data_IF_770903776707
#
_entry.id   IF_770903776707
#
_cell.length_a   1.000
_cell.length_b   1.000
_cell.length_c   1.000
_cell.angle_alpha   90.00
_cell.angle_beta   90.00
_cell.angle_gamma   90.00
#
_symmetry.space_group_name_H-M   'P 1'
#
loop_
_entity.id
_entity.type
_entity.pdbx_description
1 polymer ?
#
# COMPACT_ATOMS: atom_id res chain seq x y z
N UNK A 1 -6.50 19.32 12.22
CA UNK A 1 -5.20 18.16 12.50
C UNK A 1 -6.43 16.96 12.59
N UNK A 2 -6.51 15.94 11.58
CA UNK A 2 -7.02 14.68 11.73
C UNK A 2 -5.58 13.71 12.32
N UNK A 3 -5.45 13.25 13.31
CA UNK A 3 -4.29 12.11 13.18
C UNK A 3 -4.58 11.05 12.65
N UNK A 4 -3.24 11.26 11.28
CA UNK A 4 -3.58 10.19 10.83
C UNK A 4 -3.07 8.44 10.96
N UNK A 5 -2.96 8.63 11.88
CA UNK A 5 -2.25 7.28 12.58
C UNK A 5 -3.10 5.91 13.29
N UNK A 6 -2.95 5.09 13.37
CA UNK A 6 -3.86 3.82 13.32
C UNK A 6 -4.46 4.01 14.59
N UNK A 7 -4.39 4.78 15.56
CA UNK A 7 -5.20 4.95 16.46
C UNK A 7 -6.40 5.95 16.18
N UNK A 8 -5.93 6.88 15.50
CA UNK A 8 -7.37 7.70 14.97
C UNK A 8 -8.16 6.63 13.58
N UNK A 9 -7.76 6.15 13.06
CA UNK A 9 -8.05 5.23 12.18
C UNK A 9 -9.40 4.67 12.95
N UNK A 10 -8.88 3.58 13.86
CA UNK A 10 -9.42 2.74 14.81
C UNK A 10 -10.21 3.63 16.04
N UNK A 11 -10.02 5.10 16.26
CA UNK A 11 -11.55 5.56 16.83
C UNK A 11 -12.47 6.02 15.88
N UNK A 12 -11.96 6.48 14.77
CA UNK A 12 -12.84 6.99 14.16
C UNK A 12 -14.36 5.87 13.68
N UNK A 13 -13.57 4.40 13.38
CA UNK A 13 -14.55 3.12 13.22
C UNK A 13 -15.02 2.92 14.47
N UNK A 14 -14.45 3.11 15.39
CA UNK A 14 -15.26 2.95 17.13
C UNK A 14 -16.76 3.99 17.33
N UNK A 15 -16.25 5.55 16.78
CA UNK A 15 -17.74 5.90 16.84
C UNK A 15 -18.54 5.87 15.81
N UNK A 16 -18.35 5.40 14.63
CA UNK A 16 -19.12 5.26 13.44
C UNK A 16 -19.95 3.97 13.90
N UNK A 17 -19.04 3.02 14.15
CA UNK A 17 -19.91 1.95 14.83
C UNK A 17 -20.35 1.67 16.19
N UNK A 18 -20.24 2.37 16.98
CA UNK A 18 -20.23 2.61 18.44
C UNK A 18 -19.79 1.19 19.10
N UNK A 19 -18.62 0.80 18.40
CA UNK A 19 -18.02 -0.52 19.06
C UNK A 19 -16.40 0.09 19.96
N UNK A 20 -16.07 -0.69 20.88
CA UNK A 20 -15.09 -0.62 21.73
C UNK A 20 -13.76 -0.68 20.31
N UNK A 21 -12.51 0.04 20.07
CA UNK A 21 -11.35 0.23 19.60
C UNK A 21 -11.37 -1.56 19.26
N UNK A 22 -10.99 -2.00 20.49
CA UNK A 22 -10.65 -3.65 20.70
C UNK A 22 -11.51 -4.45 19.84
N UNK A 23 -13.07 -4.33 19.81
CA UNK A 23 -13.77 -5.31 18.83
C UNK A 23 -13.50 -4.72 17.63
N UNK A 24 -13.46 -3.34 17.24
CA UNK A 24 -12.78 -3.15 15.43
C UNK A 24 -11.51 -3.85 15.30
N UNK A 25 -10.36 -4.34 16.08
CA UNK A 25 -9.46 -5.01 16.03
C UNK A 25 -9.95 -7.05 15.43
N UNK A 26 -10.57 -6.93 16.22
CA UNK A 26 -11.00 -8.53 16.52
C UNK A 26 -12.27 -9.00 15.29
N UNK A 27 -12.67 -7.02 14.68
CA UNK A 27 -13.55 -7.65 13.89
C UNK A 27 -12.65 -7.80 12.38
N UNK A 28 -11.61 -7.01 12.06
CA UNK A 28 -11.46 -6.98 11.02
C UNK A 28 -9.95 -7.89 10.60
N UNK A 29 -10.31 -9.01 9.64
CA UNK A 29 -10.00 -9.86 9.02
C UNK A 29 -8.54 -9.59 8.25
N UNK A 30 -8.49 -8.33 7.30
CA UNK A 30 -7.38 -8.02 6.66
C UNK A 30 -7.30 -6.21 6.66
N UNK A 31 -6.05 -6.10 7.00
CA UNK A 31 -5.27 -4.77 6.75
C UNK A 31 -4.95 -4.21 5.37
N UNK A 32 -5.63 -3.54 5.11
CA UNK A 32 -4.90 -2.69 3.60
C UNK A 32 -3.72 -2.03 4.43
N UNK A 33 -2.40 -2.33 3.66
CA UNK A 33 -1.17 -1.48 4.21
C UNK A 33 -0.63 -0.59 3.10
N UNK A 34 -0.71 1.19 3.47
CA UNK A 34 -0.41 1.86 1.56
C UNK A 34 0.36 2.94 2.33
N UNK A 35 1.14 3.23 1.74
CA UNK A 35 2.03 3.96 1.18
C UNK A 35 1.58 5.36 2.29
N UNK A 36 0.78 6.33 1.41
CA UNK A 36 0.41 7.40 1.91
C UNK A 36 -1.24 7.68 1.62
N UNK A 37 -1.77 9.05 2.11
CA UNK A 37 -3.09 8.92 2.69
C UNK A 37 -3.95 9.30 1.10
N UNK A 38 -3.29 9.57 0.03
CA UNK A 38 -3.76 9.62 -1.37
C UNK A 38 -4.48 7.87 -1.48
N UNK A 39 -3.28 7.02 -1.50
CA UNK A 39 -3.50 5.60 -2.06
C UNK A 39 -4.69 5.25 -1.12
N UNK A 40 -4.66 5.82 0.31
CA UNK A 40 -5.98 5.37 1.34
C UNK A 40 -7.44 5.90 0.74
N UNK A 41 -7.34 7.11 0.77
CA UNK A 41 -8.39 7.86 0.06
C UNK A 41 -9.01 6.63 -1.46
N UNK A 42 -7.76 6.50 -2.17
CA UNK A 42 -8.28 5.95 -3.56
C UNK A 42 -9.01 4.52 -3.85
N UNK A 43 -8.28 4.06 -2.43
CA UNK A 43 -8.25 2.24 -2.38
C UNK A 43 -9.84 2.37 -1.60
N UNK A 44 -9.98 3.21 -0.57
CA UNK A 44 -11.12 3.17 0.15
C UNK A 44 -12.31 3.43 -0.65
N UNK A 45 -12.34 4.15 -1.68
CA UNK A 45 -13.01 4.57 -2.88
C UNK A 45 -13.55 3.65 -3.77
N UNK A 46 -12.90 3.11 -4.07
CA UNK A 46 -12.42 1.96 -5.63
C UNK A 46 -13.06 0.35 -4.99
N UNK A 47 -12.88 0.05 -3.78
CA UNK A 47 -12.78 -0.80 -3.21
C UNK A 47 -13.98 -1.03 -2.08
N UNK A 48 -14.29 0.04 -1.79
CA UNK A 48 -15.62 -0.04 -0.55
C UNK A 48 -16.70 -1.30 -0.74
N UNK A 49 -17.15 -1.72 -1.53
CA UNK A 49 -17.88 -2.92 -1.29
C UNK A 49 -17.11 -4.14 -1.32
N UNK A 50 -15.48 -4.49 -1.58
CA UNK A 50 -14.62 -5.56 -1.33
C UNK A 50 -14.16 -5.61 -0.08
N UNK A 51 -14.08 -4.13 0.37
CA UNK A 51 -13.58 -3.90 1.69
C UNK A 51 -14.64 -4.14 2.74
N UNK A 52 -15.39 -3.96 2.60
CA UNK A 52 -16.62 -4.17 3.34
C UNK A 52 -17.23 -5.85 3.54
N UNK A 53 -17.00 -6.63 2.41
CA UNK A 53 -17.69 -8.23 2.20
C UNK A 53 -15.79 -8.60 2.84
N UNK A 54 -14.93 -8.22 2.45
CA UNK A 54 -13.71 -8.40 3.49
C UNK A 54 -13.74 -8.51 4.74
N UNK A 55 -14.25 -7.60 5.29
CA UNK A 55 -13.82 -7.01 6.57
C UNK A 55 -12.85 -6.17 7.07
N UNK A 56 -12.25 -5.46 6.01
CA UNK A 56 -10.78 -4.96 5.55
C UNK A 56 -10.88 -3.65 6.01
N UNK A 57 -9.56 -3.01 6.28
CA UNK A 57 -9.62 -2.09 6.73
C UNK A 57 -8.22 -1.35 6.21
N UNK A 58 -7.78 -0.02 5.59
CA UNK A 58 -7.38 0.82 4.94
C UNK A 58 -6.44 1.35 5.96
N UNK A 59 -5.16 1.27 5.92
CA UNK A 59 -4.27 1.84 6.70
C UNK A 59 -3.00 3.08 6.28
N UNK A 60 -2.77 3.83 5.82
CA UNK A 60 -1.71 4.80 5.18
C UNK A 60 -0.47 4.66 6.69
N UNK A 61 0.63 4.43 5.77
CA UNK A 61 1.83 4.24 6.74
C UNK A 61 2.76 5.42 6.85
N UNK A 62 2.89 6.14 6.12
CA UNK A 62 3.70 7.31 5.72
C UNK A 62 2.94 8.86 6.59
N UNK A 63 1.65 8.92 7.17
CA UNK A 63 1.80 9.52 7.90
C UNK A 63 1.83 10.00 9.70
N UNK A 64 2.67 9.23 10.07
CA UNK A 64 2.67 8.73 10.92
C UNK A 64 4.56 8.77 11.44
N UNK A 65 4.88 9.44 12.23
CA UNK A 65 6.39 9.76 12.14
C UNK A 65 7.11 8.70 12.32
N UNK A 66 8.16 7.83 11.63
CA UNK A 66 8.90 6.65 11.75
C UNK A 66 9.09 5.61 13.00
N UNK A 67 8.85 6.37 14.40
CA UNK A 67 9.04 5.55 15.58
C UNK A 67 7.59 4.95 15.84
N UNK A 68 6.51 5.45 15.46
CA UNK A 68 5.09 5.21 15.70
C UNK A 68 4.88 3.88 15.14
N UNK A 69 5.25 3.70 13.83
CA UNK A 69 5.04 2.50 12.91
C UNK A 69 5.93 1.23 13.11
N UNK A 70 6.89 1.31 13.81
CA UNK A 70 7.70 -0.53 14.61
C UNK A 70 6.70 -0.51 15.71
N UNK A 71 6.46 0.07 16.76
CA UNK A 71 5.09 0.40 17.40
C UNK A 71 3.95 -0.75 17.47
N UNK A 72 3.41 0.31 16.21
CA UNK A 72 2.33 0.03 15.66
C UNK A 72 1.84 -1.07 15.56
N UNK A 73 2.80 -1.26 14.10
CA UNK A 73 3.16 -2.86 13.31
C UNK A 73 3.65 -3.61 14.57
N UNK A 74 4.09 -3.93 15.66
CA UNK A 74 4.44 -4.93 16.31
C UNK A 74 2.85 -5.00 17.95
N UNK A 75 1.87 -3.92 17.58
CA UNK A 75 1.11 -3.61 18.40
C UNK A 75 -0.18 -4.39 17.67
N UNK A 76 -0.14 -4.48 16.15
CA UNK A 76 -1.23 -4.72 15.30
C UNK A 76 -1.28 -6.16 14.85
N UNK A 77 0.40 -7.19 15.11
CA UNK A 77 0.83 -8.31 14.83
C UNK A 77 0.12 -8.82 16.17
N UNK A 78 0.61 -8.53 17.58
CA UNK A 78 0.31 -8.90 18.72
C UNK A 78 -1.26 -9.18 18.98
N UNK A 79 -1.99 -8.22 18.70
CA UNK A 79 -3.23 -7.64 18.74
C UNK A 79 -4.33 -7.99 18.04
N UNK A 80 -4.05 -8.85 16.73
CA UNK A 80 -5.19 -9.10 16.32
C UNK A 80 -4.78 -10.39 15.37
N UNK A 81 -5.48 -11.61 14.53
CA UNK A 81 -4.91 -12.63 13.54
C UNK A 81 -5.38 -12.27 12.10
N UNK A 82 -5.68 -10.89 11.95
CA UNK A 82 -6.23 -10.09 10.36
C UNK A 82 -4.66 -10.55 9.51
N UNK A 83 -5.28 -11.07 7.88
CA UNK A 83 -3.85 -10.58 7.57
C UNK A 83 -3.33 -9.58 6.95
N UNK A 84 -2.29 -9.03 6.18
CA UNK A 84 -1.43 -7.61 6.18
C UNK A 84 -1.60 -8.18 5.10
N UNK A 85 -2.24 -7.21 3.33
CA UNK A 85 -1.94 -7.03 2.49
C UNK A 85 -1.45 -5.57 2.17
N UNK A 86 0.01 -5.64 1.57
CA UNK A 86 0.98 -4.32 1.80
C UNK A 86 0.42 -4.15 0.33
N UNK A 87 0.07 -2.87 -0.42
CA UNK A 87 -0.09 -2.47 -1.92
C UNK A 87 0.95 -1.36 -2.15
N UNK A 88 2.05 -1.92 -3.20
CA UNK A 88 2.63 -0.98 -3.89
C UNK A 88 2.16 -0.29 -4.94
N UNK A 89 2.70 0.82 -5.15
CA UNK A 89 3.23 1.34 -7.33
C UNK A 89 3.81 0.72 -7.56
N UNK A 90 3.56 0.41 -8.91
CA UNK A 90 4.51 -0.56 -10.12
C UNK A 90 5.99 -0.79 -9.86
N UNK A 91 6.42 0.74 -10.12
CA UNK A 91 8.24 0.88 -10.13
C UNK A 91 8.71 -0.08 -8.80
N UNK A 92 7.75 0.21 -7.58
CA UNK A 92 8.38 -0.27 -6.56
C UNK A 92 8.59 -1.74 -6.18
N UNK A 93 7.13 -2.08 -7.10
CA UNK A 93 7.25 -3.78 -6.42
C UNK A 93 7.94 -4.56 -7.48
N UNK A 94 8.43 -4.28 -8.55
CA UNK A 94 9.72 -5.10 -9.49
C UNK A 94 11.20 -5.39 -8.86
N UNK A 95 11.19 -4.38 -7.78
CA UNK A 95 12.03 -4.15 -7.07
C UNK A 95 12.42 -4.97 -5.83
N UNK A 96 10.76 -4.76 -5.16
CA UNK A 96 10.38 -5.56 -3.96
C UNK A 96 10.44 -6.98 -3.60
N UNK A 97 10.01 -7.40 -5.00
CA UNK A 97 9.32 -9.07 -4.94
C UNK A 97 10.80 -9.67 -3.96
N UNK A 98 11.48 -9.92 -5.42
CA UNK A 98 13.02 -10.45 -5.39
C UNK A 98 13.14 -10.75 -3.78
N UNK A 99 13.44 -9.52 -3.51
CA UNK A 99 13.97 -9.09 -1.97
C UNK A 99 12.74 -9.92 -0.64
N UNK A 100 11.69 -9.35 -0.95
CA UNK A 100 10.33 -10.45 -0.12
C UNK A 100 10.35 -12.00 -0.36
N UNK A 101 10.47 -12.37 -1.59
CA UNK A 101 10.42 -13.89 -2.10
C UNK A 101 11.56 -14.38 -1.10
N UNK A 102 12.56 -13.94 -1.14
CA UNK A 102 14.38 -14.55 -0.81
C UNK A 102 13.77 -14.19 1.00
N UNK A 103 13.64 -13.23 1.94
CA UNK A 103 12.94 -13.12 2.70
C UNK A 103 11.68 -14.23 3.56
N UNK A 104 11.28 -14.49 2.27
CA UNK A 104 10.19 -15.34 2.84
C UNK A 104 10.61 -16.84 2.59
N UNK A 105 11.29 -17.97 2.07
CA UNK A 105 11.70 -18.36 1.65
C UNK A 105 12.54 -18.92 3.22
N UNK A 106 13.52 -17.94 3.32
CA UNK A 106 14.02 -17.70 4.73
C UNK A 106 13.58 -18.17 5.84
N UNK A 107 12.42 -17.64 6.29
CA UNK A 107 11.67 -17.22 6.96
C UNK A 107 11.01 -18.45 7.44
N UNK A 108 10.32 -19.54 6.01
CA UNK A 108 9.39 -20.65 6.07
C UNK A 108 10.53 -21.70 6.35
N UNK A 109 12.03 -21.63 6.10
CA UNK A 109 13.27 -22.45 6.35
C UNK A 109 13.45 -22.60 7.96
N UNK A 110 12.57 -21.10 8.75
CA UNK A 110 13.33 -20.84 10.21
C UNK A 110 14.78 -20.10 9.86
N UNK A 111 15.08 -19.76 9.12
CA UNK A 111 16.07 -18.74 9.42
C UNK A 111 16.24 -17.69 9.26
N UNK A 112 15.63 -17.06 10.72
CA UNK A 112 15.18 -15.86 10.90
C UNK A 112 16.10 -14.75 10.69
N UNK A 113 17.04 -14.72 10.96
CA UNK A 113 18.91 -14.20 10.47
C UNK A 113 18.89 -13.99 9.24
N UNK A 114 18.59 -14.57 8.38
CA UNK A 114 18.33 -14.86 6.61
C UNK A 114 17.50 -13.89 6.15
N UNK A 115 16.48 -14.31 7.06
CA UNK A 115 14.98 -13.35 6.48
C UNK A 115 15.18 -12.04 6.48
N UNK A 116 15.81 -11.86 7.85
CA UNK A 116 16.38 -10.30 8.51
C UNK A 116 17.67 -9.58 7.56
N UNK A 117 18.43 -10.84 6.64
CA UNK A 117 19.51 -10.17 6.43
C UNK A 117 18.82 -9.49 4.72
N UNK A 118 18.02 -10.78 3.92
CA UNK A 118 17.10 -10.40 2.80
C UNK A 118 16.86 -8.63 3.41
N UNK A 119 15.70 -8.68 4.09
CA UNK A 119 14.51 -7.71 4.29
C UNK A 119 15.63 -6.02 4.43
N UNK A 120 17.11 -6.31 4.77
CA UNK A 120 17.76 -4.73 5.06
C UNK A 120 18.18 -4.57 3.63
N UNK A 121 18.16 -4.97 2.15
CA UNK A 121 18.51 -4.92 1.19
C UNK A 121 17.46 -4.33 0.16
N UNK A 122 16.07 -3.69 1.57
CA UNK A 122 15.18 -3.08 0.89
C UNK A 122 15.69 -1.26 0.79
N UNK A 123 16.78 -1.02 1.49
CA UNK A 123 16.93 0.03 1.52
C UNK A 123 17.92 0.73 0.50
N UNK A 124 18.35 -0.17 -0.11
CA UNK A 124 19.00 -0.18 -1.61
C UNK A 124 18.26 -0.31 -2.60
N UNK A 125 16.67 -0.23 -2.29
CA UNK A 125 16.13 -0.48 -3.52
C UNK A 125 15.89 1.61 -3.86
N UNK A 126 15.59 1.99 -5.02
CA UNK A 126 15.03 3.29 -5.66
C UNK A 126 13.81 3.54 -4.18
N UNK A 127 14.13 5.44 -4.28
CA UNK A 127 13.58 5.07 -2.94
C UNK A 127 13.70 4.50 -1.92
N UNK A 128 14.85 3.74 -1.34
CA UNK A 128 14.75 2.54 -0.22
C UNK A 128 14.14 3.51 1.06
N UNK A 129 13.95 4.69 1.34
CA UNK A 129 13.64 5.67 2.22
C UNK A 129 12.22 5.50 2.70
N UNK A 130 11.83 4.99 1.52
CA UNK A 130 10.50 5.41 1.51
C UNK A 130 9.51 3.83 1.62
N UNK A 131 10.58 2.80 1.95
CA UNK A 131 10.47 1.54 2.00
C UNK A 131 11.01 0.96 2.88
N UNK A 132 11.59 1.91 4.13
CA UNK A 132 11.55 1.84 5.38
C UNK A 132 10.71 1.61 6.65
N UNK A 133 9.57 1.51 6.20
CA UNK A 133 8.53 0.63 6.80
C UNK A 133 7.97 -0.42 6.85
N UNK A 134 8.41 -1.06 5.26
CA UNK A 134 7.98 -2.17 4.84
C UNK A 134 9.38 -3.36 5.53
N UNK A 135 10.62 -2.83 5.59
CA UNK A 135 11.53 -3.46 6.57
C UNK A 135 10.85 -3.37 7.75
N UNK A 136 10.63 -2.51 8.64
CA UNK A 136 10.52 -2.46 9.65
C UNK A 136 9.25 -3.15 10.28
N UNK A 137 8.16 -3.41 8.91
CA UNK A 137 6.86 -4.56 9.04
C UNK A 137 7.30 -5.51 9.15
N UNK A 138 8.57 -5.88 8.20
CA UNK A 138 8.93 -7.31 8.19
C UNK A 138 9.36 -8.19 9.26
N UNK A 139 10.24 -6.99 9.75
CA UNK A 139 10.67 -7.30 10.79
C UNK A 139 9.73 -7.43 12.24
N UNK A 140 8.87 -7.09 12.34
CA UNK A 140 8.38 -6.81 13.89
C UNK A 140 7.48 -8.48 12.93
N UNK A 141 7.04 -8.68 11.86
CA UNK A 141 6.36 -10.11 11.57
C UNK A 141 7.16 -11.06 11.74
N UNK A 142 8.73 -11.29 11.62
CA UNK A 142 9.37 -12.12 11.99
C UNK A 142 9.82 -11.87 13.62
N UNK A 143 9.72 -10.96 14.60
CA UNK A 143 9.66 -11.15 15.66
C UNK A 143 8.43 -11.86 16.29
N UNK A 144 7.12 -11.85 15.52
CA UNK A 144 6.46 -12.72 16.56
C UNK A 144 5.74 -13.88 15.56
N UNK A 145 6.64 -14.33 14.67
CA UNK A 145 6.37 -15.11 13.82
C UNK A 145 5.15 -15.49 12.72
N UNK A 146 5.14 -14.54 12.31
CA UNK A 146 4.07 -14.35 11.65
C UNK A 146 3.67 -13.15 10.52
N UNK A 147 4.98 -14.07 9.64
CA UNK A 147 5.21 -13.17 8.85
C UNK A 147 4.45 -13.84 7.78
N UNK A 148 3.85 -14.62 7.62
CA UNK A 148 3.14 -15.57 6.88
C UNK A 148 2.05 -14.63 6.66
N UNK A 149 1.70 -13.81 7.64
CA UNK A 149 0.61 -12.98 7.18
C UNK A 149 0.55 -11.93 6.59
N UNK A 150 1.72 -11.64 6.01
CA UNK A 150 1.89 -10.48 5.17
C UNK A 150 1.60 -10.84 3.28
N UNK A 151 1.19 -10.30 2.95
CA UNK A 151 0.85 -10.43 1.65
C UNK A 151 1.32 -8.94 0.76
N UNK A 152 2.21 -8.93 -0.17
CA UNK A 152 2.61 -8.12 -1.04
C UNK A 152 2.17 -8.34 -2.68
N UNK A 153 1.55 -6.86 -3.09
CA UNK A 153 0.47 -6.83 -3.85
C UNK A 153 0.99 -5.31 -4.55
N UNK A 154 1.88 -5.40 -5.80
CA UNK A 154 2.05 -4.39 -6.74
C UNK A 154 0.90 -3.85 -7.78
N UNK A 155 0.72 -2.57 -7.82
CA UNK A 155 -0.43 -2.28 -8.70
C UNK A 155 0.89 -2.21 -10.02
N UNK A 156 0.18 -2.21 -11.40
CA UNK A 156 0.94 -2.08 -12.31
C UNK A 156 1.32 -0.69 -13.21
N UNK A 157 0.53 0.07 -12.75
CA UNK A 157 0.91 1.78 -13.14
C UNK A 157 1.53 2.54 -12.10
N UNK A 158 2.78 3.36 -11.96
CA UNK A 158 3.46 3.96 -11.40
C UNK A 158 3.12 4.46 -10.24
N UNK A 159 1.87 4.87 -10.25
CA UNK A 159 1.09 6.06 -9.13
C UNK A 159 -0.25 5.22 -9.03
N UNK A 160 -0.55 5.34 -7.67
CA UNK A 160 -2.17 5.32 -7.67
C UNK A 160 -3.36 6.07 -8.17
N UNK A 161 -3.15 7.46 -8.36
CA UNK A 161 -3.58 8.31 -9.17
C UNK A 161 -3.70 8.11 -10.71
N UNK A 162 -3.00 7.01 -11.27
CA UNK A 162 -3.14 6.58 -12.64
C UNK A 162 -4.79 5.95 -12.77
N UNK A 163 -5.06 4.97 -11.64
CA UNK A 163 -6.56 4.98 -11.56
C UNK A 163 -7.58 5.61 -11.30
N UNK A 164 -7.39 6.85 -11.44
CA UNK A 164 -8.52 7.94 -11.38
C UNK A 164 -8.61 8.80 -13.01
N UNK A 165 -9.69 9.43 -13.21
CA UNK A 165 -9.55 10.06 -14.41
C UNK A 165 -8.66 11.25 -14.55
N UNK A 166 -8.07 11.27 -15.79
CA UNK A 166 -6.58 12.57 -15.60
C UNK A 166 -7.27 13.95 -15.67
N UNK A 167 -8.45 14.17 -16.09
CA UNK A 167 -8.73 15.40 -16.46
C UNK A 167 -9.23 16.25 -15.25
N UNK A 168 -9.50 15.10 -13.97
CA UNK A 168 -9.46 15.88 -12.66
C UNK A 168 -8.25 16.66 -11.87
N UNK A 169 -6.81 16.50 -12.75
CA UNK A 169 -6.11 16.83 -12.41
C UNK A 169 -5.41 18.10 -13.15
N UNK A 170 -5.67 18.07 -13.74
CA UNK A 170 -5.31 18.93 -15.47
C UNK A 170 -6.01 19.26 -16.34
N UNK A 171 -5.90 20.18 -17.17
CA UNK A 171 -6.72 19.93 -17.71
C UNK A 171 -6.02 19.88 -19.83
N UNK A 172 -6.16 18.51 -19.65
CA UNK A 172 -5.68 17.69 -20.56
C UNK A 172 -6.46 17.01 -21.47
N UNK A 173 -6.32 16.76 -22.79
CA UNK A 173 -6.98 15.81 -23.71
C UNK A 173 -5.77 14.40 -23.60
N UNK A 174 -4.84 14.41 -22.92
CA UNK A 174 -3.91 12.96 -23.16
C UNK A 174 -4.25 12.06 -21.93
N UNK A 175 -4.51 11.09 -22.47
CA UNK A 175 -4.58 9.95 -21.35
C UNK A 175 -3.17 9.40 -20.36
N UNK A 176 -3.22 8.83 -19.16
CA UNK A 176 -1.85 8.43 -18.52
C UNK A 176 -1.40 7.92 -19.44
N UNK A 177 -1.50 6.85 -20.17
CA UNK A 177 -0.91 5.72 -20.75
C UNK A 177 0.48 6.96 -21.87
N UNK A 178 -0.13 8.14 -22.51
CA UNK A 178 0.53 9.21 -22.98
C UNK A 178 1.40 10.07 -22.67
N UNK A 179 0.79 10.14 -21.37
CA UNK A 179 1.54 11.16 -19.89
C UNK A 179 3.14 10.45 -19.70
N UNK A 180 3.18 9.26 -19.58
CA UNK A 180 3.47 8.14 -18.95
C UNK A 180 4.53 8.31 -20.18
N UNK A 181 4.32 7.83 -21.44
CA UNK A 181 5.67 7.93 -22.58
C UNK A 181 6.14 8.89 -22.76
N UNK A 182 5.76 10.40 -22.75
CA UNK A 182 6.09 11.60 -22.20
C UNK A 182 7.13 12.23 -21.50
N UNK A 183 6.64 11.37 -19.95
CA UNK A 183 7.78 11.45 -18.99
C UNK A 183 9.07 10.40 -19.15
N UNK A 184 8.43 9.63 -19.55
CA UNK A 184 10.30 8.70 -20.63
C UNK A 184 10.38 8.85 -21.13
N UNK A 185 9.80 9.83 -21.86
CA UNK A 185 10.92 10.81 -23.28
C UNK A 185 12.01 11.84 -22.79
N UNK A 186 11.21 12.26 -21.71
CA UNK A 186 11.77 13.27 -20.78
C UNK A 186 12.71 12.97 -19.70
N UNK A 187 12.59 11.61 -19.58
CA UNK A 187 13.59 11.09 -18.51
C UNK A 187 14.94 10.35 -19.13
N UNK A 188 14.96 9.87 -20.31
CA UNK A 188 15.93 9.55 -21.22
C UNK A 188 16.90 9.85 -21.47
N UNK A 189 16.73 10.98 -21.40
CA UNK A 189 18.85 11.64 -21.59
C UNK A 189 18.98 12.31 -20.44
N UNK A 190 18.37 12.16 -19.48
CA UNK A 190 18.85 13.34 -17.87
C UNK A 190 18.91 11.40 -17.14
N UNK A 191 20.37 12.10 -16.49
CA UNK A 191 20.76 11.51 -15.66
C UNK A 191 20.19 11.25 -13.49
N UNK A 192 20.08 10.19 -13.50
CA UNK A 192 19.01 9.79 -12.28
C UNK A 192 18.82 10.95 -11.54
N UNK A 193 19.97 11.57 -11.10
CA UNK A 193 19.77 12.87 -10.30
C UNK A 193 19.13 14.19 -10.46
N UNK A 194 19.12 13.97 -11.67
CA UNK A 194 18.67 15.48 -12.58
C UNK A 194 16.90 15.07 -12.86
N UNK A 195 16.49 13.51 -13.25
CA UNK A 195 15.32 13.51 -12.92
C UNK A 195 14.45 14.17 -12.09
N UNK A 196 13.25 14.79 -12.29
CA UNK A 196 11.80 14.90 -11.34
C UNK A 196 11.18 13.93 -11.18
N UNK A 197 10.54 13.83 -10.13
CA UNK A 197 9.59 12.58 -9.99
C UNK A 197 8.25 13.06 -10.63
N UNK A 198 7.74 12.08 -11.17
CA UNK A 198 6.46 11.88 -12.21
C UNK A 198 5.57 13.27 -11.49
N UNK A 199 5.09 13.22 -10.32
CA UNK A 199 3.93 13.84 -9.61
C UNK A 199 4.84 15.42 -9.80
N UNK A 200 5.86 15.41 -9.81
CA UNK A 200 6.94 17.08 -10.38
C UNK A 200 6.58 17.23 -11.30
N UNK A 201 7.27 16.29 -12.38
CA UNK A 201 6.90 16.64 -13.72
C UNK A 201 5.82 17.23 -13.91
N UNK A 202 4.43 16.70 -13.82
CA UNK A 202 3.78 16.84 -13.94
C UNK A 202 3.04 18.25 -13.72
N UNK A 203 3.16 18.26 -12.61
CA UNK A 203 3.04 20.24 -11.83
C UNK A 203 3.68 21.08 -12.66
N UNK A 204 4.97 20.63 -12.79
CA UNK A 204 5.81 21.90 -13.43
C UNK A 204 5.76 22.04 -14.93
N UNK A 205 5.36 20.92 -15.69
CA UNK A 205 5.09 20.98 -17.18
C UNK A 205 3.66 20.58 -17.41
N UNK A 206 3.18 20.75 -16.78
CA UNK A 206 0.97 20.21 -17.44
C UNK A 206 0.45 20.91 -16.31
N UNK A 207 0.72 21.40 -15.15
CA UNK A 207 0.00 22.20 -14.36
C UNK A 207 -0.98 21.87 -13.56
N UNK A 208 -0.10 20.00 -13.16
CA UNK A 208 -1.35 19.11 -12.66
C UNK A 208 -1.14 19.47 -10.80
N UNK A 209 -2.51 19.19 -10.31
CA UNK A 209 -2.70 20.01 -9.11
C UNK A 209 -3.42 17.98 -8.45
N UNK A 210 -2.64 17.65 -7.54
CA UNK A 210 -2.93 16.94 -6.37
C UNK A 210 -2.95 16.66 -4.89
N UNK A 211 -4.02 18.05 -4.76
CA UNK A 211 -4.35 18.14 -3.44
C UNK A 211 -5.40 17.37 -3.19
N UNK A 212 -5.49 16.81 -1.72
CA UNK A 212 -6.37 16.03 -0.79
C UNK A 212 -8.08 16.25 -2.08
N UNK A 213 -8.43 17.19 -2.03
CA UNK A 213 -9.85 17.34 -2.59
C UNK A 213 -9.78 17.09 -3.83
N UNK A 214 -8.84 17.17 -4.55
CA UNK A 214 -8.46 17.07 -6.00
C UNK A 214 -8.70 15.28 -6.40
N UNK A 215 -8.13 14.46 -5.42
CA UNK A 215 -8.19 12.89 -5.15
C UNK A 215 -9.66 12.80 -4.69
N UNK A 216 -10.26 13.26 -4.10
CA UNK A 216 -11.91 13.47 -3.29
C UNK A 216 -12.71 13.44 -4.86
N UNK A 217 -12.31 14.54 -5.43
CA UNK A 217 -13.48 14.91 -6.62
C UNK A 217 -13.43 13.51 -7.73
N UNK A 218 -11.95 13.34 -8.25
CA UNK A 218 -11.78 12.40 -8.97
C UNK A 218 -12.31 10.92 -9.10
N UNK A 219 -12.14 10.62 -6.88
CA UNK A 219 -12.71 8.80 -7.08
C UNK A 219 -14.14 8.93 -7.33
N UNK A 220 -14.65 10.16 -6.94
CA UNK A 220 -15.87 10.51 -7.29
C UNK A 220 -16.80 10.27 -8.47
N UNK A 221 -15.84 10.48 -9.86
CA UNK A 221 -15.71 10.24 -10.79
C UNK A 221 -15.54 8.84 -11.65
N UNK A 222 -14.33 8.04 -10.58
CA UNK A 222 -14.38 6.88 -11.03
C UNK A 222 -14.45 5.74 -11.09
N UNK A 223 -14.44 4.55 -12.09
CA UNK A 223 -14.93 3.59 -12.11
C UNK A 223 -13.80 2.34 -11.54
N UNK A 224 -13.91 1.64 -10.74
CA UNK A 224 -12.73 0.69 -10.47
C UNK A 224 -12.51 -0.15 -12.10
N UNK A 225 -10.72 0.40 -12.07
CA UNK A 225 -10.13 -0.70 -13.27
C UNK A 225 -10.01 -2.35 -12.90
N UNK A 226 -10.00 -3.06 -14.08
CA UNK A 226 -9.86 -4.68 -14.04
C UNK A 226 -8.43 -5.04 -13.14
N UNK A 227 -7.72 -4.67 -12.67
CA UNK A 227 -6.93 -4.45 -11.84
C UNK A 227 -7.40 -4.26 -10.43
N UNK A 228 -7.85 -3.01 -10.34
CA UNK A 228 -8.45 -2.65 -8.89
C UNK A 228 -9.56 -3.94 -8.64
N UNK A 229 -10.56 -4.48 -9.34
CA UNK A 229 -11.52 -5.68 -9.23
C UNK A 229 -10.70 -7.03 -8.81
N UNK A 230 -9.44 -6.81 -9.66
CA UNK A 230 -9.22 -7.86 -9.20
C UNK A 230 -8.13 -8.13 -7.68
N UNK A 231 -7.85 -7.16 -7.08
CA UNK A 231 -7.24 -6.60 -6.11
C UNK A 231 -8.42 -7.17 -5.19
N UNK A 232 -9.65 -6.24 -5.63
CA UNK A 232 -10.83 -6.68 -4.19
C UNK A 232 -11.09 -7.98 -4.24
N UNK A 233 -10.77 -8.80 -5.61
CA UNK A 233 -10.84 -10.46 -5.52
C UNK A 233 -9.75 -11.10 -4.38
N UNK A 234 -8.55 -10.37 -4.48
CA UNK A 234 -7.57 -11.03 -3.87
C UNK A 234 -7.49 -10.39 -2.31
N UNK A 235 -7.94 -9.62 -2.08
CA UNK A 235 -8.45 -9.17 -0.94
C UNK A 235 -9.49 -10.11 -0.01
N UNK A 236 -10.77 -9.86 -0.77
CA UNK A 236 -11.89 -11.00 -0.47
C UNK A 236 -11.56 -12.52 0.28
N UNK A 237 -10.50 -13.20 -0.92
CA UNK A 237 -9.81 -14.13 -0.72
C UNK A 237 -8.84 -14.35 0.93
N UNK A 238 -7.71 -13.53 0.00
CA UNK A 238 -6.92 -13.34 2.16
C UNK A 238 -8.13 -13.22 3.26
N UNK A 239 -9.23 -12.92 3.08
CA UNK A 239 -10.23 -12.64 4.08
C UNK A 239 -11.22 -13.91 4.43
N UNK A 240 -11.12 -14.73 3.38
CA UNK A 240 -11.94 -16.14 3.69
C UNK A 240 -10.39 -17.13 4.10
N UNK A 241 -9.69 -17.38 3.33
CA UNK A 241 -8.81 -18.46 3.56
C UNK A 241 -7.37 -18.10 3.86
N UNK A 242 -7.27 -16.86 4.16
CA UNK A 242 -5.25 -16.60 4.07
C UNK A 242 -4.90 -16.32 3.05
N UNK A 243 -3.45 -16.83 3.14
CA UNK A 243 -2.76 -17.09 1.78
C UNK A 243 -3.52 -18.36 1.26
N UNK A 244 -3.11 -18.28 -0.29
CA UNK A 244 -3.17 -19.44 -1.41
C UNK A 244 -2.87 -20.23 -1.39
N UNK A 245 -0.95 -20.26 -1.21
CA UNK A 245 -0.04 -21.35 -1.19
C UNK A 245 -0.19 -21.53 -0.04
N UNK A 246 -1.28 -21.28 1.30
CA UNK A 246 -1.32 -22.26 2.23
C UNK A 246 -2.44 -23.30 2.29
N UNK A 247 -3.23 -22.80 1.31
CA UNK A 247 -4.83 -24.35 0.99
C UNK A 247 -3.58 -25.16 -0.17
N UNK A 248 -2.47 -25.63 -0.33
CA UNK A 248 -1.54 -26.39 -1.04
C UNK A 248 -1.03 -27.44 -0.24
N UNK A 249 -1.37 -27.01 0.80
CA UNK A 249 -0.54 -28.15 2.51
C UNK A 249 -1.92 -28.95 2.87
N UNK A 250 -2.96 -28.93 2.79
CA UNK A 250 -4.17 -29.60 3.37
C UNK A 250 -5.06 -30.61 2.13
#
# INVERSE_FOLDING_TARGET
>A
MIDSTIQGTLSKLSEQFGIAPGDVLQLTRVFVLVEGEHDEIVLNHLLADDLGKASAQTLALRGAKGLRSVVEAKFLFSSTEAMFLVVLDGLLMDEVRPIWDEARGHANAGNIREARGALAKLKGVPGGGELKWLEELGHAALNTAKFARIEVHGLKERDIVMYLPEGCFMDTSKTWAQLDQEYEAYCRPLHLAERRNFKEWLRDFRGAHFGRDDIVNAVHAASPSTEIQQLGINLQTLARFGRADALEIL
#
